data_IF_711939032692
#
_entry.id   IF_711939032692
#
_cell.length_a   1.000
_cell.length_b   1.000
_cell.length_c   1.000
_cell.angle_alpha   90.00
_cell.angle_beta   90.00
_cell.angle_gamma   90.00
#
_symmetry.space_group_name_H-M   'P 1'
#
loop_
_entity.id
_entity.type
_entity.pdbx_description
1 polymer ?
#
# COMPACT_ATOMS: atom_id res chain seq x y z
N UNK A 1 -52.73 0.11 6.00
CA UNK A 1 -51.04 -0.10 5.30
C UNK A 1 -50.21 0.05 5.28
N UNK A 2 -49.76 -0.30 6.68
CA UNK A 2 -48.37 0.51 7.33
C UNK A 2 -47.17 -0.01 6.50
N UNK A 3 -46.63 0.38 6.88
CA UNK A 3 -45.24 0.65 6.20
C UNK A 3 -44.30 0.30 7.18
N UNK A 4 -44.16 -0.55 7.39
CA UNK A 4 -42.55 -1.13 8.24
C UNK A 4 -41.34 -0.16 8.00
N UNK A 5 -40.71 0.51 8.52
CA UNK A 5 -39.47 1.04 8.28
C UNK A 5 -38.61 -0.30 8.99
N UNK A 6 -37.95 -0.58 8.26
CA UNK A 6 -36.31 -1.44 9.02
C UNK A 6 -35.58 -0.34 9.03
N UNK A 7 -35.36 -0.67 10.43
CA UNK A 7 -34.30 -0.07 11.31
C UNK A 7 -32.91 -1.08 11.38
N UNK A 8 -32.36 -0.09 10.25
CA UNK A 8 -30.92 -0.70 9.76
C UNK A 8 -30.34 -0.38 10.96
N UNK A 9 -29.59 -1.22 12.06
CA UNK A 9 -29.05 -1.08 12.99
C UNK A 9 -27.78 -0.70 13.02
N UNK A 10 -27.05 0.06 13.13
CA UNK A 10 -25.80 0.54 12.83
C UNK A 10 -25.02 0.43 14.22
N UNK A 11 -24.24 -0.97 13.96
CA UNK A 11 -23.22 -1.89 14.53
C UNK A 11 -21.78 -1.54 14.14
N UNK A 12 -21.53 -0.32 13.45
CA UNK A 12 -20.30 0.16 12.93
C UNK A 12 -19.22 1.27 14.10
N UNK A 13 -19.38 0.82 15.63
CA UNK A 13 -19.03 2.22 16.05
C UNK A 13 -17.91 1.48 17.04
N UNK A 14 -17.24 0.43 16.49
CA UNK A 14 -16.49 -0.40 17.35
C UNK A 14 -14.90 -0.19 16.58
N UNK A 15 -14.55 1.11 16.08
CA UNK A 15 -13.01 0.76 16.64
C UNK A 15 -12.57 2.54 15.54
N UNK A 16 -11.80 3.30 16.17
CA UNK A 16 -10.21 3.51 16.16
C UNK A 16 -9.06 3.53 17.13
N UNK A 17 -9.77 4.23 18.16
CA UNK A 17 -8.91 4.77 19.29
C UNK A 17 -8.10 3.76 20.05
N UNK A 18 -8.32 2.59 19.71
CA UNK A 18 -7.51 1.32 20.29
C UNK A 18 -6.13 0.93 19.36
N UNK A 19 -6.75 1.04 17.91
CA UNK A 19 -5.47 0.80 16.72
C UNK A 19 -4.44 1.97 16.10
N UNK A 20 -4.90 2.92 17.00
CA UNK A 20 -3.33 3.94 16.96
C UNK A 20 -2.38 4.09 17.99
N UNK A 21 -2.84 3.26 18.99
CA UNK A 21 -1.72 2.98 20.20
C UNK A 21 -1.02 1.96 20.16
N UNK A 22 -2.17 0.86 19.48
CA UNK A 22 -1.73 -0.56 19.23
C UNK A 22 -0.68 -0.33 18.16
N UNK A 23 -0.56 0.22 16.94
CA UNK A 23 0.48 0.22 15.92
C UNK A 23 1.68 1.03 16.67
N UNK A 24 1.35 2.57 17.22
CA UNK A 24 2.20 2.68 17.76
C UNK A 24 3.14 1.81 18.85
N UNK A 25 2.62 1.09 19.49
CA UNK A 25 3.61 0.07 20.26
C UNK A 25 4.33 -0.81 19.68
N UNK A 26 3.10 -1.59 18.40
CA UNK A 26 4.30 -2.15 17.47
C UNK A 26 5.17 -1.75 17.24
N UNK A 27 4.84 -0.49 16.34
CA UNK A 27 6.08 -0.12 15.76
C UNK A 27 7.61 0.03 16.57
N UNK A 28 7.12 0.47 18.01
CA UNK A 28 8.28 1.28 19.19
C UNK A 28 8.88 -0.52 19.28
N UNK A 29 8.55 -1.35 19.47
CA UNK A 29 8.83 -2.57 19.68
C UNK A 29 9.68 -3.29 18.27
N UNK A 30 9.20 -3.22 17.11
CA UNK A 30 9.38 -3.71 15.80
C UNK A 30 10.48 -3.15 15.33
N UNK A 31 10.78 -1.55 15.62
CA UNK A 31 11.62 -0.87 14.89
C UNK A 31 13.34 -1.01 14.99
N UNK A 32 13.06 -1.29 16.60
CA UNK A 32 14.87 -1.65 16.96
C UNK A 32 15.20 -2.88 16.66
N UNK A 33 14.13 -3.70 16.35
CA UNK A 33 14.41 -5.36 16.11
C UNK A 33 14.77 -5.30 14.37
N UNK A 34 13.84 -4.81 13.30
CA UNK A 34 13.80 -4.45 12.02
C UNK A 34 15.49 -4.04 11.65
N UNK A 35 16.01 -3.13 12.51
CA UNK A 35 17.36 -2.10 12.36
C UNK A 35 18.45 -2.96 12.51
N UNK A 36 18.13 -3.77 13.57
CA UNK A 36 18.96 -4.87 14.05
C UNK A 36 19.37 -5.91 13.19
N UNK A 37 18.11 -6.33 12.49
CA UNK A 37 18.45 -7.42 11.40
C UNK A 37 18.82 -7.13 10.16
N UNK A 38 17.92 -6.15 9.61
CA UNK A 38 18.45 -5.56 8.21
C UNK A 38 19.17 -4.13 8.24
N UNK A 39 19.53 -3.94 7.02
CA UNK A 39 20.63 -2.21 7.09
C UNK A 39 19.19 -1.56 6.35
N UNK A 40 18.55 -0.30 6.96
CA UNK A 40 17.56 0.79 5.99
C UNK A 40 18.41 2.03 5.96
N UNK A 41 17.87 2.58 4.33
CA UNK A 41 18.33 3.78 3.93
C UNK A 41 16.86 4.33 3.73
N UNK A 42 17.06 5.47 4.21
CA UNK A 42 16.01 6.50 3.95
C UNK A 42 16.26 7.46 3.07
N UNK A 43 15.48 7.81 2.10
CA UNK A 43 15.60 8.97 1.59
C UNK A 43 14.23 10.18 1.39
N UNK A 44 13.82 11.23 1.13
CA UNK A 44 12.80 11.67 1.19
C UNK A 44 11.69 12.06 2.25
N UNK A 45 12.15 11.28 3.08
CA UNK A 45 11.25 11.48 4.07
C UNK A 45 10.55 12.61 5.00
N UNK A 46 11.11 14.14 4.24
CA UNK A 46 10.68 15.26 4.90
C UNK A 46 9.53 15.67 3.77
N UNK A 47 9.77 14.63 2.93
CA UNK A 47 8.22 15.16 1.69
C UNK A 47 7.25 14.26 2.55
N UNK A 48 7.02 13.69 3.80
CA UNK A 48 5.78 12.81 3.86
C UNK A 48 5.10 13.94 5.27
N UNK A 49 4.04 14.75 5.16
CA UNK A 49 3.40 15.38 5.58
C UNK A 49 3.34 15.47 7.54
N UNK A 50 4.01 16.42 8.39
CA UNK A 50 3.41 16.27 9.62
C UNK A 50 2.04 15.78 9.93
N UNK A 51 0.94 16.33 9.59
CA UNK A 51 -0.17 16.23 10.30
C UNK A 51 -1.57 16.23 8.65
N UNK A 52 -2.26 15.51 8.23
CA UNK A 52 -3.32 15.40 7.73
C UNK A 52 -3.24 14.07 6.56
N UNK A 53 -3.74 13.98 5.71
CA UNK A 53 -4.13 12.88 4.70
C UNK A 53 -3.30 12.74 4.09
N UNK A 54 -2.66 11.41 3.66
CA UNK A 54 -1.87 11.48 2.20
C UNK A 54 -1.81 9.86 1.84
N UNK A 55 -1.99 9.43 0.95
CA UNK A 55 -1.37 8.38 0.12
C UNK A 55 -0.11 8.19 -0.43
N UNK A 56 0.04 6.81 0.33
CA UNK A 56 1.60 6.72 -0.20
C UNK A 56 1.41 5.19 -1.25
N UNK A 57 2.28 5.37 -2.37
CA UNK A 57 2.16 4.76 -3.55
C UNK A 57 3.24 4.36 -3.69
N UNK A 58 3.73 2.79 -2.90
CA UNK A 58 5.28 2.29 -3.26
C UNK A 58 4.83 1.23 -4.51
N UNK A 59 6.34 0.90 -5.60
CA UNK A 59 6.13 -0.33 -5.73
C UNK A 59 6.03 -1.57 -5.18
N UNK A 60 5.78 -2.35 -5.63
CA UNK A 60 5.19 -4.30 -4.89
C UNK A 60 6.15 -5.07 -5.66
N UNK A 61 7.19 -5.59 -4.90
CA UNK A 61 8.03 -6.77 -5.37
C UNK A 61 8.54 -7.74 -4.12
N UNK A 62 7.65 -7.32 -3.34
CA UNK A 62 7.85 -8.06 -1.51
C UNK A 62 7.07 -8.38 -1.11
N UNK A 63 6.63 -9.32 -0.45
CA UNK A 63 5.64 -9.29 1.21
C UNK A 63 6.42 -8.04 2.19
N UNK A 64 7.58 -7.88 1.97
CA UNK A 64 8.04 -6.98 3.00
C UNK A 64 7.84 -5.46 2.98
N UNK A 65 7.21 -4.83 1.83
CA UNK A 65 7.26 -3.90 1.16
C UNK A 65 6.01 -2.69 2.06
N UNK A 66 5.10 -3.98 2.18
CA UNK A 66 4.24 -2.78 3.21
C UNK A 66 4.93 -2.90 4.45
N UNK A 67 5.11 -3.81 5.10
CA UNK A 67 5.71 -4.49 6.59
C UNK A 67 6.63 -3.39 7.10
N UNK A 68 7.87 -3.01 6.19
CA UNK A 68 9.09 -2.26 6.59
C UNK A 68 8.48 -0.97 6.02
N UNK A 69 7.61 -0.33 5.71
CA UNK A 69 7.05 1.22 5.34
C UNK A 69 6.00 0.86 6.65
N UNK A 70 5.20 -0.07 7.16
CA UNK A 70 4.35 0.47 7.94
C UNK A 70 4.99 0.72 9.77
N UNK A 71 6.20 -0.22 9.65
CA UNK A 71 7.18 -0.10 10.57
C UNK A 71 8.24 1.55 10.68
N UNK A 72 8.47 2.15 9.23
CA UNK A 72 9.10 3.23 9.59
C UNK A 72 8.79 3.91 8.66
N UNK A 73 7.33 4.65 8.91
CA UNK A 73 6.41 6.15 8.46
C UNK A 73 6.77 7.00 9.65
N UNK A 74 7.22 6.74 10.62
CA UNK A 74 6.61 7.64 11.36
C UNK A 74 5.83 8.11 11.99
N UNK A 75 4.44 8.07 11.07
CA UNK A 75 2.84 8.31 11.17
C UNK A 75 2.25 6.90 11.32
N UNK A 76 1.18 6.90 11.34
CA UNK A 76 0.08 6.01 11.67
C UNK A 76 -0.42 5.78 9.95
N UNK A 77 0.08 4.63 9.51
CA UNK A 77 -0.52 4.34 8.08
C UNK A 77 -1.06 3.09 8.01
N UNK A 78 -1.98 2.94 7.20
CA UNK A 78 -3.00 1.85 7.05
C UNK A 78 -2.62 1.05 5.35
N UNK A 79 -2.28 -0.12 5.28
CA UNK A 79 -2.73 -0.98 4.25
C UNK A 79 -3.98 -1.55 4.47
N UNK A 80 -4.70 -2.01 2.61
CA UNK A 80 -5.52 -3.14 2.90
C UNK A 80 -4.51 -4.46 2.57
N UNK A 81 -4.90 -5.66 3.19
CA UNK A 81 -4.43 -6.41 3.06
C UNK A 81 -5.57 -7.93 2.73
N UNK A 82 -5.12 -8.97 2.11
CA UNK A 82 -6.09 -10.27 1.75
C UNK A 82 -6.86 -10.76 3.40
N UNK A 83 -7.80 -11.27 3.91
CA UNK A 83 -7.94 -11.70 4.85
C UNK A 83 -7.84 -12.80 5.33
N UNK A 84 -7.28 -13.89 4.33
CA UNK A 84 -6.22 -14.87 4.39
C UNK A 84 -5.49 -14.73 4.78
N UNK A 85 -4.55 -13.42 5.00
CA UNK A 85 -3.25 -13.41 5.59
C UNK A 85 -3.32 -13.18 7.33
N UNK A 86 -4.43 -13.21 7.63
CA UNK A 86 -4.94 -13.19 9.23
C UNK A 86 -5.28 -14.24 9.90
N UNK A 87 -5.74 -15.71 8.93
CA UNK A 87 -5.85 -16.75 9.43
C UNK A 87 -4.84 -17.58 10.42
N UNK A 88 -3.33 -17.13 10.42
CA UNK A 88 -2.31 -17.95 11.07
C UNK A 88 -2.46 -16.92 12.46
N UNK A 89 -2.56 -18.39 13.11
CA UNK A 89 -2.52 -17.42 14.87
C UNK A 89 -1.38 -16.38 15.13
N UNK A 90 -0.39 -16.05 14.74
CA UNK A 90 0.74 -15.44 14.35
C UNK A 90 0.38 -14.40 13.74
N UNK A 91 -0.24 -14.16 12.53
CA UNK A 91 -0.68 -12.43 11.87
C UNK A 91 -1.72 -12.39 12.19
N UNK A 92 -2.70 -13.12 12.77
CA UNK A 92 -3.95 -12.39 13.17
C UNK A 92 -4.26 -10.93 14.21
N UNK A 93 -2.67 -11.06 15.14
CA UNK A 93 -2.63 -9.74 16.04
C UNK A 93 -1.99 -8.71 15.26
N UNK A 94 -0.89 -9.99 14.70
CA UNK A 94 0.07 -8.68 14.50
C UNK A 94 0.22 -7.78 13.06
N UNK A 95 -0.80 -8.12 11.96
CA UNK A 95 -1.18 -7.46 11.06
C UNK A 95 -2.06 -6.35 11.03
N UNK A 96 -3.13 -6.74 12.16
CA UNK A 96 -3.91 -5.42 12.62
C UNK A 96 -3.07 -4.24 13.39
N UNK A 97 -2.16 -4.78 14.25
CA UNK A 97 -1.27 -4.00 15.16
C UNK A 97 -0.65 -2.98 14.15
N UNK A 98 0.16 -3.47 13.01
CA UNK A 98 0.51 -2.45 12.44
C UNK A 98 -0.13 -2.06 11.64
N UNK A 99 -1.72 -2.26 11.44
CA UNK A 99 -2.27 -0.82 10.50
C UNK A 99 -2.42 -2.02 9.34
N UNK A 100 -2.81 -2.91 9.37
CA UNK A 100 -3.06 -4.03 8.29
C UNK A 100 -4.70 -3.99 8.23
N UNK A 101 -5.66 -3.53 7.37
CA UNK A 101 -7.10 -4.02 7.01
C UNK A 101 -7.63 -4.96 6.52
N UNK A 102 -7.93 -5.80 7.26
CA UNK A 102 -8.77 -7.20 6.04
C UNK A 102 -9.58 -6.89 5.28
N UNK A 103 -9.66 -7.40 3.73
CA UNK A 103 -10.88 -7.38 2.99
C UNK A 103 -11.08 -8.45 2.54
N UNK A 104 -12.17 -9.17 2.57
CA UNK A 104 -12.60 -10.07 2.48
C UNK A 104 -13.10 -9.98 0.75
N UNK A 105 -11.95 -10.79 -0.25
CA UNK A 105 -12.30 -10.99 -1.85
C UNK A 105 -13.38 -11.76 -2.15
N UNK A 106 -14.22 -11.95 -1.21
CA UNK A 106 -15.25 -13.33 -1.78
C UNK A 106 -16.62 -12.75 -2.78
N UNK A 107 -16.78 -11.14 -2.27
CA UNK A 107 -17.82 -10.58 -3.14
C UNK A 107 -17.25 -9.86 -4.20
N UNK A 108 -18.31 -9.45 -4.92
CA UNK A 108 -18.36 -8.53 -6.59
C UNK A 108 -17.51 -7.11 -6.81
N UNK A 109 -17.84 -6.38 -5.78
CA UNK A 109 -16.83 -5.27 -5.54
C UNK A 109 -15.64 -4.76 -4.80
N UNK A 110 -14.72 -6.10 -5.17
CA UNK A 110 -13.34 -6.65 -4.56
C UNK A 110 -12.91 -5.11 -3.77
N UNK A 111 -12.58 -3.86 -5.41
CA UNK A 111 -11.82 -3.12 -5.09
C UNK A 111 -12.54 -1.24 -4.53
N UNK A 112 -14.05 -1.86 -4.45
CA UNK A 112 -15.21 -0.34 -3.99
C UNK A 112 -14.42 -0.70 -2.61
N UNK A 113 -14.93 -2.37 -1.32
CA UNK A 113 -14.33 -2.05 0.01
C UNK A 113 -13.33 -1.61 0.10
N UNK A 114 -11.96 -1.78 -0.42
CA UNK A 114 -10.65 -1.48 -0.69
C UNK A 114 -10.80 0.18 -0.15
N UNK A 115 -11.38 0.34 -1.52
CA UNK A 115 -11.51 2.15 -1.15
C UNK A 115 -12.09 2.84 -0.20
N UNK A 116 -13.53 2.16 0.08
CA UNK A 116 -14.23 2.87 1.13
C UNK A 116 -13.20 2.72 1.94
N UNK A 117 -12.28 1.64 2.69
CA UNK A 117 -11.66 1.65 3.98
C UNK A 117 -10.64 2.29 3.68
N UNK A 118 -9.84 2.12 2.74
CA UNK A 118 -9.31 3.54 2.29
C UNK A 118 -9.40 5.16 3.07
N UNK A 119 -10.84 5.65 2.21
CA UNK A 119 -11.60 6.66 2.45
C UNK A 119 -11.73 6.98 3.93
N UNK A 120 -12.34 5.98 4.52
CA UNK A 120 -12.78 6.14 6.20
C UNK A 120 -10.97 6.62 6.83
N UNK A 121 -10.12 6.00 6.46
CA UNK A 121 -8.16 6.33 7.35
C UNK A 121 -8.49 7.38 6.86
N UNK A 122 -8.22 8.58 5.57
CA UNK A 122 -7.95 9.11 5.23
C UNK A 122 -8.71 10.59 5.79
N UNK A 123 -9.85 10.28 5.98
CA UNK A 123 -10.56 11.45 6.30
C UNK A 123 -10.62 11.69 7.97
N UNK A 124 -9.68 10.56 8.56
CA UNK A 124 -9.13 10.57 10.14
C UNK A 124 -7.85 11.36 9.76
N UNK A 125 -7.28 11.79 8.85
CA UNK A 125 -5.99 12.21 8.69
C UNK A 125 -4.75 11.56 8.56
N UNK A 126 -5.33 10.50 8.95
CA UNK A 126 -3.84 9.01 8.47
C UNK A 126 -3.52 8.45 7.06
N UNK A 127 -2.49 8.16 7.39
CA UNK A 127 -2.01 7.58 6.12
C UNK A 127 -2.41 6.28 5.53
N UNK A 128 -2.41 6.76 3.66
CA UNK A 128 -3.11 5.46 3.56
C UNK A 128 -1.88 4.55 2.68
N UNK A 129 -1.46 3.49 2.64
CA UNK A 129 -0.75 2.75 1.49
C UNK A 129 -1.17 2.04 0.30
N UNK A 130 -1.11 2.16 -0.75
CA UNK A 130 -1.90 1.30 -1.76
C UNK A 130 -1.04 1.07 -2.53
N UNK A 131 -0.79 -0.50 -3.05
CA UNK A 131 0.00 -0.52 -4.40
C UNK A 131 -0.17 -0.07 -5.57
N UNK A 132 0.15 0.57 -6.61
CA UNK A 132 -0.76 0.82 -7.41
C UNK A 132 -0.84 -0.23 -8.98
N UNK A 133 0.23 -0.98 -8.64
CA UNK A 133 0.32 -2.34 -9.49
C UNK A 133 -0.77 -3.54 -9.05
N UNK A 134 -1.20 -2.74 -8.17
CA UNK A 134 -2.56 -4.43 -7.87
C UNK A 134 -1.97 -5.58 -7.10
N UNK A 135 -0.67 -5.76 -7.89
CA UNK A 135 -0.19 -7.37 -6.94
C UNK A 135 1.14 -6.71 -7.46
N UNK A 136 2.16 -8.10 -6.58
CA UNK A 136 3.67 -7.97 -6.66
C UNK A 136 3.82 -8.57 -7.95
N UNK A 137 4.94 -7.67 -8.41
CA UNK A 137 5.75 -7.98 -9.20
C UNK A 137 6.98 -8.93 -8.73
N UNK A 138 6.99 -10.11 -9.84
CA UNK A 138 8.01 -11.32 -9.20
C UNK A 138 9.26 -11.26 -10.24
N UNK A 139 9.07 -10.59 -11.07
CA UNK A 139 10.11 -10.75 -12.24
C UNK A 139 11.52 -9.22 -11.79
N UNK A 140 10.70 -8.36 -10.91
CA UNK A 140 10.90 -7.07 -10.15
C UNK A 140 10.96 -5.91 -10.90
N UNK A 141 10.26 -6.14 -12.55
CA UNK A 141 9.92 -4.69 -13.42
C UNK A 141 8.60 -4.10 -12.14
N UNK A 142 8.49 -2.89 -13.10
CA UNK A 142 7.42 -1.99 -12.45
C UNK A 142 6.52 -2.26 -13.39
N UNK A 143 5.16 -2.97 -13.42
CA UNK A 143 4.08 -2.66 -14.08
C UNK A 143 2.91 -1.29 -13.89
N UNK A 144 2.22 -1.19 -15.30
CA UNK A 144 0.89 -0.28 -15.20
C UNK A 144 0.50 0.14 -14.29
N UNK A 145 -0.03 0.92 -13.46
CA UNK A 145 -0.46 1.32 -12.34
C UNK A 145 -2.00 1.10 -12.87
N UNK A 146 -2.78 1.22 -11.45
CA UNK A 146 -4.18 1.30 -11.72
C UNK A 146 -4.69 2.48 -11.19
N UNK A 147 -6.07 3.01 -11.69
CA UNK A 147 -6.04 4.36 -11.23
C UNK A 147 -6.91 4.80 -9.39
N UNK A 148 -6.80 3.48 -8.95
CA UNK A 148 -7.37 3.58 -7.85
C UNK A 148 -6.90 4.68 -6.39
N UNK A 149 -6.07 5.07 -6.76
CA UNK A 149 -4.49 5.68 -5.71
C UNK A 149 -5.18 7.15 -6.20
N UNK A 150 -4.99 7.78 -7.81
CA UNK A 150 -5.54 8.90 -7.95
C UNK A 150 -7.46 8.97 -7.82
N UNK A 151 -8.20 8.26 -8.21
CA UNK A 151 -9.29 8.30 -7.72
C UNK A 151 -9.89 8.69 -6.11
N UNK A 152 -8.48 7.88 -5.45
CA UNK A 152 -9.02 8.05 -4.36
C UNK A 152 -8.41 9.77 -3.68
N UNK A 153 -7.47 10.28 -3.37
CA UNK A 153 -6.72 10.96 -3.95
C UNK A 153 -7.88 12.62 -3.98
N UNK A 154 -8.11 12.19 -5.36
CA UNK A 154 -9.29 13.23 -5.95
C UNK A 154 -10.67 13.59 -5.18
N UNK A 155 -10.87 12.18 -4.61
CA UNK A 155 -12.67 12.31 -3.77
C UNK A 155 -12.07 12.41 -2.56
N UNK A 156 -11.00 12.95 -1.81
CA UNK A 156 -10.30 12.84 -0.19
C UNK A 156 -9.94 14.16 0.18
N UNK A 157 -9.28 14.68 -1.87
CA UNK A 157 -8.81 16.02 -1.47
C UNK A 157 -7.12 16.03 -0.76
N UNK A 158 -6.11 14.76 -1.09
CA UNK A 158 -5.12 14.74 -0.35
C UNK A 158 -4.16 14.25 -1.30
N UNK A 159 -2.76 14.54 -1.15
CA UNK A 159 -1.92 14.41 -2.20
C UNK A 159 -1.38 13.35 -2.06
N UNK A 160 -0.93 12.62 -3.36
CA UNK A 160 -0.19 11.41 -3.58
C UNK A 160 1.62 11.65 -3.45
N UNK A 161 1.80 10.72 -2.46
CA UNK A 161 3.61 10.24 -2.22
C UNK A 161 3.55 8.71 -2.99
N UNK A 162 4.61 9.16 -4.41
CA UNK A 162 5.84 8.16 -4.66
C UNK A 162 6.14 7.44 -4.20
N UNK A 163 6.49 6.45 -3.43
CA UNK A 163 7.34 5.59 -2.91
C UNK A 163 8.19 4.74 -3.49
N UNK A 164 9.47 4.73 -3.56
CA UNK A 164 10.78 3.61 -4.06
C UNK A 164 10.65 2.64 -3.23
N UNK A 165 10.87 1.57 -3.52
CA UNK A 165 11.21 0.87 -2.28
C UNK A 165 11.73 -0.46 -2.67
N UNK A 166 13.47 -0.59 -2.37
CA UNK A 166 14.56 -1.63 -3.38
C UNK A 166 14.94 -2.24 -1.86
N UNK A 167 15.64 -3.24 -2.44
CA UNK A 167 16.25 -4.55 -1.75
C UNK A 167 15.31 -5.82 -1.09
N UNK A 168 14.13 -5.22 -0.99
CA UNK A 168 13.35 -6.15 -0.53
C UNK A 168 12.69 -7.77 -0.86
N UNK A 169 13.06 -7.80 -2.22
CA UNK A 169 12.65 -8.80 -3.28
C UNK A 169 14.44 -9.66 -2.34
N UNK A 170 15.25 -9.23 -2.56
CA UNK A 170 16.58 -9.63 -2.31
C UNK A 170 16.29 -10.58 -0.85
N UNK A 171 15.70 -9.62 0.39
CA UNK A 171 15.52 -9.47 1.44
C UNK A 171 14.25 -11.00 1.30
N UNK A 172 13.47 -10.75 0.48
CA UNK A 172 12.51 -12.33 0.72
C UNK A 172 11.84 -12.22 -0.77
N UNK A 173 12.50 -13.00 -1.45
CA UNK A 173 11.93 -13.39 -3.30
C UNK A 173 10.61 -13.54 -2.84
N UNK A 174 9.65 -13.77 -4.20
CA UNK A 174 8.25 -13.84 -3.86
C UNK A 174 7.95 -15.47 -3.44
N UNK A 175 8.73 -16.34 -3.42
CA UNK A 175 8.67 -18.10 -3.04
C UNK A 175 9.27 -18.25 -1.66
N UNK A 176 10.05 -17.35 -1.29
CA UNK A 176 11.08 -17.38 0.11
C UNK A 176 9.74 -17.29 1.25
N UNK A 177 9.41 -17.94 2.35
CA UNK A 177 8.63 -17.89 3.42
C UNK A 177 9.93 -17.37 4.48
N UNK A 178 11.29 -17.45 4.53
CA UNK A 178 12.05 -16.73 5.48
C UNK A 178 12.82 -15.75 4.70
N UNK A 179 13.18 -14.68 5.79
CA UNK A 179 13.42 -13.46 4.83
C UNK A 179 15.17 -13.96 5.09
N UNK A 180 16.28 -13.32 4.51
CA UNK A 180 17.78 -13.07 4.43
C UNK A 180 17.54 -11.91 5.13
N UNK A 181 18.67 -12.47 5.78
CA UNK A 181 19.12 -11.38 7.13
C UNK A 181 20.70 -10.29 7.05
N UNK A 182 20.53 -9.31 7.37
CA UNK A 182 21.66 -8.46 6.77
C UNK A 182 21.79 -7.37 5.59
N UNK A 183 20.94 -7.89 4.62
CA UNK A 183 20.55 -7.08 3.40
C UNK A 183 20.23 -5.93 3.64
N UNK A 184 20.23 -5.03 2.97
CA UNK A 184 19.96 -3.59 2.77
C UNK A 184 18.59 -3.20 2.07
N UNK A 185 17.98 -2.70 3.12
CA UNK A 185 16.42 -2.19 2.32
C UNK A 185 16.58 -0.27 1.52
N UNK A 186 16.04 0.12 0.80
CA UNK A 186 15.92 1.49 0.56
C UNK A 186 14.56 1.68 0.60
N UNK A 187 14.09 2.72 0.93
CA UNK A 187 12.94 3.16 1.59
C UNK A 187 12.86 4.70 0.96
N UNK A 188 12.44 4.89 -0.58
CA UNK A 188 12.57 6.87 -0.85
C UNK A 188 11.47 7.62 -1.01
N UNK A 189 11.13 8.63 -0.52
CA UNK A 189 9.84 9.03 -0.73
C UNK A 189 10.19 10.23 -1.57
N UNK A 190 9.55 9.95 -2.51
CA UNK A 190 9.20 11.57 -3.67
C UNK A 190 8.56 12.60 -3.43
N UNK A 191 8.30 13.94 -4.30
CA UNK A 191 7.37 14.93 -3.95
C UNK A 191 6.27 14.32 -4.08
N UNK A 192 5.24 14.79 -2.95
CA UNK A 192 4.01 14.82 -2.90
C UNK A 192 3.16 15.58 -4.68
N UNK A 193 2.58 14.44 -5.36
CA UNK A 193 1.34 14.64 -6.30
C UNK A 193 0.27 15.69 -6.22
N UNK A 194 0.37 17.27 -5.99
CA UNK A 194 -0.63 17.45 -5.64
C UNK A 194 -1.92 17.37 -7.08
N UNK A 195 -3.17 16.78 -6.24
CA UNK A 195 -4.41 16.49 -7.43
C UNK A 195 -5.35 17.83 -7.17
N UNK A 196 -4.84 18.73 -6.74
CA UNK A 196 -6.13 19.73 -5.94
C UNK A 196 -6.16 20.62 -7.65
N UNK A 197 -5.32 20.82 -8.55
CA UNK A 197 -5.63 21.19 -9.74
C UNK A 197 -6.25 20.17 -10.77
N UNK A 198 -7.11 19.42 -10.16
CA UNK A 198 -7.94 18.24 -11.10
C UNK A 198 -9.28 18.64 -10.11
N UNK A 199 -9.39 19.76 -8.97
CA UNK A 199 -11.08 19.00 -8.64
C UNK A 199 -11.92 19.80 -9.24
N UNK A 200 -12.38 19.68 -10.24
CA UNK A 200 -13.39 20.05 -10.81
C UNK A 200 -13.62 19.08 -11.88
N UNK A 201 -12.53 18.01 -12.13
CA UNK A 201 -12.39 16.70 -12.36
C UNK A 201 -11.94 15.47 -12.22
N UNK A 202 -12.61 15.47 -11.21
CA UNK A 202 -12.67 14.47 -10.08
C UNK A 202 -12.76 12.93 -11.19
N UNK A 203 -14.09 13.32 -11.64
CA UNK A 203 -14.53 11.57 -12.52
C UNK A 203 -14.26 11.58 -13.46
N UNK A 204 -12.89 12.59 -14.18
CA UNK A 204 -12.36 12.24 -15.70
C UNK A 204 -11.46 11.13 -15.79
N UNK A 205 -11.70 10.26 -16.85
CA UNK A 205 -10.78 8.87 -16.68
C UNK A 205 -9.33 9.52 -17.33
N UNK A 206 -9.40 10.16 -18.34
CA UNK A 206 -8.04 10.95 -18.73
C UNK A 206 -7.11 11.78 -17.74
N UNK A 207 -8.20 12.48 -16.59
CA UNK A 207 -7.27 13.23 -15.73
C UNK A 207 -6.82 11.90 -14.34
N UNK A 208 -7.61 11.16 -14.22
CA UNK A 208 -7.19 9.82 -13.73
C UNK A 208 -6.21 9.23 -14.10
N UNK A 209 -6.01 8.90 -14.99
CA UNK A 209 -5.09 8.14 -16.05
C UNK A 209 -3.52 8.93 -15.72
N UNK A 210 -3.91 10.11 -16.40
CA UNK A 210 -2.54 11.37 -16.21
C UNK A 210 -2.00 11.10 -14.57
N UNK A 211 -3.14 11.66 -13.77
CA UNK A 211 -2.26 11.28 -12.12
C UNK A 211 -1.53 10.00 -12.19
N UNK A 212 -1.99 8.94 -12.60
CA UNK A 212 -1.63 7.86 -11.91
C UNK A 212 -0.08 7.73 -13.25
N UNK A 213 0.30 7.90 -14.31
CA UNK A 213 1.17 7.62 -15.07
C UNK A 213 2.02 8.79 -14.69
N UNK A 214 1.94 10.17 -14.35
CA UNK A 214 2.58 10.91 -13.44
C UNK A 214 3.53 9.93 -12.14
N UNK A 215 2.89 9.68 -11.48
CA UNK A 215 2.87 8.56 -10.15
C UNK A 215 3.61 7.30 -10.32
N UNK A 216 3.88 6.59 -11.61
CA UNK A 216 4.26 5.46 -11.85
C UNK A 216 5.59 6.22 -12.32
N UNK A 217 5.85 7.17 -13.36
CA UNK A 217 6.86 8.00 -13.69
C UNK A 217 7.97 7.84 -12.21
N UNK A 218 6.98 9.04 -11.04
CA UNK A 218 8.43 8.61 -10.40
C UNK A 218 8.93 8.11 -9.38
N UNK A 219 7.27 7.02 -9.21
CA UNK A 219 8.33 5.44 -8.94
C UNK A 219 9.28 5.01 -9.59
N UNK A 220 9.08 5.38 -10.32
CA UNK A 220 10.07 3.94 -11.90
C UNK A 220 11.54 5.18 -11.35
N UNK A 221 11.20 6.49 -11.52
CA UNK A 221 12.69 7.65 -11.11
C UNK A 221 13.33 7.24 -9.81
N UNK A 222 12.13 6.83 -8.70
CA UNK A 222 13.26 6.50 -7.61
C UNK A 222 13.50 4.98 -7.72
N UNK A 223 13.14 4.04 -7.95
CA UNK A 223 13.53 3.00 -7.89
C UNK A 223 14.41 2.04 -9.12
N UNK A 224 14.81 2.90 -10.25
CA UNK A 224 15.26 2.43 -11.30
C UNK A 224 14.70 1.14 -12.13
N UNK A 225 13.22 0.63 -11.93
CA UNK A 225 12.78 -0.63 -12.28
C UNK A 225 12.62 -0.40 -14.06
N UNK A 226 12.85 -1.48 -14.23
CA UNK A 226 11.76 -1.24 -15.86
C UNK A 226 10.90 -1.25 -15.83
N UNK A 227 9.93 -0.55 -16.58
CA UNK A 227 8.61 0.18 -16.85
C UNK A 227 7.82 -1.33 -17.75
N UNK A 228 6.80 -1.78 -17.33
CA UNK A 228 6.01 -2.36 -18.23
C UNK A 228 4.99 -1.58 -18.37
N UNK A 229 4.40 -0.95 -19.73
CA UNK A 229 3.32 -0.62 -20.22
C UNK A 229 2.07 -1.59 -19.99
N UNK A 230 2.17 -2.61 -18.94
CA UNK A 230 1.25 -3.66 -19.25
C UNK A 230 0.29 -3.68 -18.04
N UNK A 231 -0.91 -4.18 -17.37
CA UNK A 231 -1.04 -4.15 -16.16
C UNK A 231 -0.26 -5.73 -15.54
N UNK A 232 0.09 -6.26 -14.45
CA UNK A 232 0.20 -6.85 -13.68
C UNK A 232 -0.69 -7.60 -13.56
N UNK A 233 -0.53 -9.27 -13.97
CA UNK A 233 -1.64 -9.83 -14.29
C UNK A 233 -1.74 -11.53 -12.76
N UNK A 234 -2.43 -11.87 -12.22
CA UNK A 234 -2.63 -12.50 -11.09
C UNK A 234 -2.23 -14.02 -11.36
N UNK A 235 -1.63 -14.38 -13.18
CA UNK A 235 -0.97 -15.49 -13.37
C UNK A 235 0.68 -15.10 -13.36
N UNK A 236 1.06 -14.28 -13.15
CA UNK A 236 2.15 -13.86 -13.07
C UNK A 236 2.64 -13.81 -11.67
N UNK A 237 1.44 -13.89 -10.50
CA UNK A 237 1.87 -14.14 -9.30
C UNK A 237 2.17 -15.73 -8.80
N UNK A 238 1.59 -16.97 -10.30
CA UNK A 238 1.49 -17.88 -9.83
C UNK A 238 2.85 -18.78 -10.71
N UNK A 239 3.50 -17.68 -11.45
CA UNK A 239 4.71 -18.03 -11.96
C UNK A 239 6.04 -17.92 -11.37
N UNK A 240 6.54 -19.23 -11.20
CA UNK A 240 7.87 -19.34 -10.41
C UNK A 240 8.67 -18.63 -10.49
N UNK A 241 10.11 -17.55 -9.80
CA UNK A 241 11.02 -16.35 -10.38
C UNK A 241 11.94 -17.15 -11.31
N UNK A 242 12.26 -18.35 -11.92
CA UNK A 242 12.84 -18.30 -12.27
C UNK A 242 12.52 -18.66 -14.06
N UNK A 243 10.91 -18.85 -13.87
CA UNK A 243 10.08 -18.91 -15.43
C UNK A 243 9.59 -17.24 -15.48
N UNK A 244 9.90 -16.90 -14.45
CA UNK A 244 9.54 -15.48 -14.77
C UNK A 244 10.60 -14.69 -15.68
N UNK A 245 11.57 -14.68 -15.17
CA UNK A 245 12.88 -14.20 -16.09
C UNK A 245 13.47 -14.71 -17.68
N UNK A 246 12.34 -16.22 -17.52
CA UNK A 246 13.14 -16.82 -18.80
C UNK A 246 11.95 -16.14 -20.06
N UNK A 247 10.72 -15.80 -19.47
CA UNK A 247 9.52 -15.22 -20.49
C UNK A 247 9.96 -14.00 -20.87
N UNK A 248 10.70 -12.81 -21.00
CA UNK A 248 11.26 -12.10 -21.40
C UNK A 248 13.25 -11.46 -22.07
N UNK A 249 13.06 -12.84 -22.20
CA UNK A 249 14.14 -12.95 -23.10
C UNK A 249 13.76 -12.79 -24.75
#
# INVERSE_FOLDING_TARGET
>A
MAIETDSYSSNDDHAPADTSRAQTRARALLQPLCTKLWKFRFEGFENLPESGPAILCPNHISFLDCVFTMIHAGRQISFVGKAEYMDSWKTKYLFPALGMIPIDRSGGSKSEGALLAAEKVLRRGELFGIFPEGTRSRDGMLYKGHTGAARLAMKVGCPILPVGIIGTREIQPPDSVMPRLRLECTIKIGAPIDVSRYSDRADDHMVLREITDELMYEIQALTGQEYRNVYATKRAESIPTEQAVLNHG
#
